data_IF_908550215126
#
_entry.id   IF_908550215126
#
_cell.length_a   1.000
_cell.length_b   1.000
_cell.length_c   1.000
_cell.angle_alpha   90.00
_cell.angle_beta   90.00
_cell.angle_gamma   90.00
#
_symmetry.space_group_name_H-M   'P 1'
#
loop_
_entity.id
_entity.type
_entity.pdbx_description
1 polymer ?
#
# COMPACT_ATOMS: atom_id res chain seq x y z
N UNK A 1 -79.30 -21.98 -48.58
CA UNK A 1 -79.24 -22.66 -47.69
C UNK A 1 -77.64 -22.45 -46.97
N UNK A 2 -77.07 -21.77 -46.57
CA UNK A 2 -75.79 -22.63 -45.66
C UNK A 2 -75.26 -20.51 -44.70
N UNK A 3 -75.39 -20.70 -43.54
CA UNK A 3 -75.35 -19.77 -42.96
C UNK A 3 -73.30 -19.57 -42.66
N UNK A 4 -73.19 -18.69 -43.09
CA UNK A 4 -71.68 -18.41 -42.80
C UNK A 4 -71.95 -17.52 -41.25
N UNK A 5 -71.36 -17.80 -40.47
CA UNK A 5 -70.91 -16.64 -39.34
C UNK A 5 -69.51 -16.19 -39.21
N UNK A 6 -69.41 -15.08 -39.49
CA UNK A 6 -68.34 -14.14 -39.18
C UNK A 6 -67.25 -14.08 -37.75
N UNK A 7 -66.62 -14.60 -37.10
CA UNK A 7 -65.77 -14.42 -36.34
C UNK A 7 -64.82 -13.74 -36.37
N UNK A 8 -65.35 -12.44 -35.75
CA UNK A 8 -64.53 -11.00 -35.52
C UNK A 8 -63.17 -11.45 -34.70
N UNK A 9 -61.91 -11.66 -34.55
CA UNK A 9 -60.79 -11.49 -33.46
C UNK A 9 -60.50 -10.15 -33.34
N UNK A 10 -60.69 -9.92 -31.95
CA UNK A 10 -60.28 -9.10 -31.36
C UNK A 10 -58.65 -9.54 -31.34
N UNK A 11 -57.05 -8.24 -31.75
CA UNK A 11 -56.22 -8.84 -31.16
C UNK A 11 -55.85 -8.24 -29.75
N UNK A 12 -55.50 -8.58 -28.96
CA UNK A 12 -55.05 -8.28 -27.61
C UNK A 12 -53.17 -7.54 -28.31
N UNK A 13 -53.23 -6.30 -27.84
CA UNK A 13 -51.75 -5.47 -27.92
C UNK A 13 -51.46 -6.06 -26.47
N UNK A 14 -49.95 -6.74 -25.81
CA UNK A 14 -49.48 -6.69 -25.24
C UNK A 14 -48.16 -5.66 -25.25
N UNK A 15 -48.62 -4.55 -24.30
CA UNK A 15 -47.61 -3.83 -23.93
C UNK A 15 -46.91 -3.97 -22.92
N UNK A 16 -45.08 -4.46 -23.36
CA UNK A 16 -44.03 -4.88 -22.47
C UNK A 16 -43.40 -3.31 -21.97
N UNK A 17 -43.74 -3.49 -20.61
CA UNK A 17 -43.10 -2.70 -19.88
C UNK A 17 -42.04 -2.81 -19.72
N UNK A 18 -40.82 -2.31 -20.15
CA UNK A 18 -39.68 -2.08 -20.19
C UNK A 18 -39.53 -1.73 -18.70
N UNK A 19 -39.12 -2.25 -18.02
CA UNK A 19 -38.51 -2.45 -16.62
C UNK A 19 -37.10 -1.90 -16.73
N UNK A 20 -37.01 -0.25 -16.65
CA UNK A 20 -35.57 -0.08 -16.35
C UNK A 20 -35.31 0.13 -14.79
N UNK A 21 -34.19 -1.12 -14.56
CA UNK A 21 -33.77 -1.52 -13.72
C UNK A 21 -32.57 -0.22 -13.52
N UNK A 22 -32.95 1.13 -12.85
CA UNK A 22 -31.60 1.67 -12.42
C UNK A 22 -30.66 1.08 -11.58
N UNK A 23 -29.55 0.47 -12.05
CA UNK A 23 -28.54 0.21 -10.92
C UNK A 23 -27.99 1.81 -10.42
N UNK A 24 -28.46 1.44 -8.65
CA UNK A 24 -28.22 1.98 -7.95
C UNK A 24 -26.60 1.41 -7.92
N UNK A 25 -25.83 2.54 -8.16
CA UNK A 25 -24.54 2.08 -7.99
C UNK A 25 -24.40 2.09 -6.47
N UNK A 26 -23.48 1.26 -5.47
CA UNK A 26 -23.83 1.01 -4.21
C UNK A 26 -22.52 2.04 -3.93
N UNK A 27 -22.85 3.15 -2.50
CA UNK A 27 -22.08 3.65 -2.10
C UNK A 27 -20.25 3.29 -2.20
N UNK A 28 -19.79 3.78 -2.67
CA UNK A 28 -18.39 3.66 -2.89
C UNK A 28 -17.29 3.79 -1.35
N UNK A 29 -17.76 2.35 -1.01
CA UNK A 29 -17.02 1.89 0.38
C UNK A 29 -15.37 1.90 -0.01
N UNK A 30 -14.88 1.84 -0.83
CA UNK A 30 -13.96 1.14 -1.78
C UNK A 30 -11.87 2.01 -1.13
N UNK A 31 -12.26 2.74 -0.35
CA UNK A 31 -11.35 3.26 0.22
C UNK A 31 -10.38 3.40 1.86
N UNK A 32 -11.52 2.71 2.39
CA UNK A 32 -11.00 2.20 3.51
C UNK A 32 -10.21 1.49 3.75
N UNK A 33 -8.94 1.04 3.37
CA UNK A 33 -7.68 0.60 3.78
C UNK A 33 -6.87 0.48 2.86
N UNK A 34 -5.72 -0.14 3.28
CA UNK A 34 -4.67 -0.01 2.38
C UNK A 34 -4.73 -0.27 0.68
N UNK A 35 -4.05 0.14 -0.25
CA UNK A 35 -4.11 0.83 -1.43
C UNK A 35 -5.80 0.67 -2.19
N UNK A 36 -6.58 1.16 -1.37
CA UNK A 36 -8.13 1.98 -1.66
C UNK A 36 -8.80 0.48 -1.61
N UNK A 37 -8.33 -0.90 -1.90
CA UNK A 37 -9.52 -1.92 -1.64
C UNK A 37 -8.76 -3.40 -1.50
N UNK A 38 -9.45 -4.22 -1.32
CA UNK A 38 -8.95 -5.27 0.05
C UNK A 38 -8.45 -6.25 -1.12
N UNK A 39 -7.75 -6.40 -2.27
CA UNK A 39 -7.32 -7.07 -3.72
C UNK A 39 -5.93 -5.80 -3.98
N UNK A 40 -5.61 -4.82 -3.10
CA UNK A 40 -4.42 -3.60 -3.14
C UNK A 40 -4.62 -2.93 -4.76
N UNK A 41 -5.51 -2.92 -5.39
CA UNK A 41 -5.27 -2.17 -6.99
C UNK A 41 -4.65 -0.80 -7.21
N UNK A 42 -4.59 -0.01 -6.06
CA UNK A 42 -3.93 0.98 -6.27
C UNK A 42 -4.65 1.97 -6.75
N UNK A 43 -5.68 1.67 -7.27
CA UNK A 43 -7.29 2.33 -8.20
C UNK A 43 -8.31 3.08 -7.23
N UNK A 44 -8.37 4.40 -7.58
CA UNK A 44 -8.98 5.18 -6.53
C UNK A 44 -10.09 5.65 -7.94
N UNK A 45 -11.62 5.83 -7.34
CA UNK A 45 -12.77 6.18 -7.48
C UNK A 45 -12.67 7.44 -8.07
N UNK A 46 -13.07 8.10 -9.18
CA UNK A 46 -13.05 9.60 -9.32
C UNK A 46 -11.76 10.20 -10.07
N UNK A 47 -11.43 11.56 -10.38
CA UNK A 47 -10.64 12.29 -10.44
C UNK A 47 -9.53 12.32 -9.40
N UNK A 48 -8.48 12.85 -9.38
CA UNK A 48 -7.38 13.88 -8.45
C UNK A 48 -7.08 15.12 -9.23
N UNK A 49 -6.22 15.89 -8.96
CA UNK A 49 -5.92 16.61 -9.10
C UNK A 49 -4.87 16.52 -10.48
N UNK A 50 -5.31 16.90 -11.78
CA UNK A 50 -4.34 16.99 -12.99
C UNK A 50 -3.32 17.82 -12.66
N UNK A 51 -4.20 19.25 -12.20
CA UNK A 51 -3.25 20.58 -12.29
C UNK A 51 -2.81 20.93 -10.70
N UNK A 52 -2.03 21.45 -10.01
CA UNK A 52 -1.51 21.28 -8.58
C UNK A 52 -2.02 23.13 -8.35
N UNK A 53 -2.95 22.93 -7.94
CA UNK A 53 -3.59 24.55 -7.70
C UNK A 53 -2.86 25.18 -5.73
N UNK A 54 -2.61 23.47 -5.17
CA UNK A 54 -1.98 23.99 -4.08
C UNK A 54 -2.33 23.21 -2.14
N UNK A 55 -1.75 23.63 -1.16
CA UNK A 55 -2.00 22.96 -0.24
C UNK A 55 -3.42 22.92 0.49
N UNK A 56 -4.56 22.32 0.49
CA UNK A 56 -5.27 22.49 1.09
C UNK A 56 -6.01 22.75 2.23
N UNK A 57 -5.08 21.43 3.19
CA UNK A 57 -4.98 21.92 4.52
C UNK A 57 -3.41 21.01 4.76
N UNK A 58 -3.08 20.86 5.86
CA UNK A 58 -1.74 19.93 6.57
C UNK A 58 -2.28 19.95 8.00
N UNK A 59 -2.20 19.05 8.08
CA UNK A 59 -2.10 18.44 9.85
C UNK A 59 -1.30 17.76 10.65
N UNK A 60 -0.54 18.61 11.72
CA UNK A 60 0.80 17.99 12.43
C UNK A 60 0.80 17.37 13.22
N UNK A 61 1.28 15.97 13.72
CA UNK A 61 1.20 15.14 14.11
C UNK A 61 2.84 15.21 14.86
N UNK A 62 2.73 14.64 16.11
CA UNK A 62 3.97 14.47 16.98
C UNK A 62 5.56 13.64 16.56
N UNK A 63 5.06 13.04 15.84
CA UNK A 63 6.39 12.18 14.71
C UNK A 63 5.94 11.80 12.86
N UNK A 64 6.95 11.11 12.52
CA UNK A 64 6.71 10.79 11.32
C UNK A 64 5.78 10.53 10.67
N UNK A 65 5.61 10.14 9.35
CA UNK A 65 3.75 9.94 9.42
C UNK A 65 4.25 8.79 8.20
N UNK A 66 4.70 7.28 8.45
CA UNK A 66 4.81 6.46 7.47
C UNK A 66 3.30 5.73 6.85
N UNK A 67 2.48 5.82 7.76
CA UNK A 67 1.14 5.06 7.36
C UNK A 67 0.79 6.09 6.02
N UNK A 68 -0.10 5.04 5.54
CA UNK A 68 -0.37 5.75 4.63
C UNK A 68 -1.89 6.00 4.66
N UNK A 69 -2.94 7.51 4.48
CA UNK A 69 -3.98 7.74 4.85
C UNK A 69 -5.43 7.01 3.88
N UNK A 70 -6.18 6.66 5.03
CA UNK A 70 -7.66 5.91 4.56
C UNK A 70 -8.92 6.62 4.71
N UNK A 71 -9.63 6.28 3.57
CA UNK A 71 -10.84 7.43 4.25
C UNK A 71 -12.45 6.49 4.38
N UNK A 72 -12.93 6.92 5.09
CA UNK A 72 -14.37 5.98 5.10
C UNK A 72 -15.03 7.09 6.08
N UNK A 73 -16.11 7.88 5.35
CA UNK A 73 -18.03 8.64 5.10
C UNK A 73 -17.27 9.97 6.09
N UNK A 74 -16.19 10.67 5.28
CA UNK A 74 -15.76 11.84 5.17
C UNK A 74 -14.86 12.00 6.45
N UNK A 75 -14.26 10.94 7.01
CA UNK A 75 -12.41 11.36 8.04
C UNK A 75 -11.76 10.20 7.07
N UNK A 76 -10.49 10.75 7.75
CA UNK A 76 -9.61 10.54 7.24
C UNK A 76 -8.65 9.30 8.47
N UNK A 77 -8.24 8.28 7.95
CA UNK A 77 -7.32 7.71 9.47
C UNK A 77 -6.09 7.23 8.78
N UNK A 78 -4.95 7.49 9.79
CA UNK A 78 -3.63 7.19 9.77
C UNK A 78 -2.84 7.04 11.33
N UNK A 79 -2.09 5.93 10.91
CA UNK A 79 -0.79 6.13 12.14
C UNK A 79 0.43 7.05 12.22
N UNK A 80 1.17 7.20 13.25
CA UNK A 80 2.27 8.11 13.46
C UNK A 80 3.36 7.68 14.39
N UNK A 81 4.28 7.98 14.32
CA UNK A 81 5.54 6.87 15.18
C UNK A 81 5.22 7.62 16.25
N UNK A 82 4.29 8.73 16.76
CA UNK A 82 4.33 9.71 17.70
C UNK A 82 3.46 8.56 18.76
N UNK A 83 3.14 7.66 17.97
CA UNK A 83 2.38 6.27 19.18
C UNK A 83 1.05 6.72 18.91
N UNK A 84 0.36 7.23 17.93
CA UNK A 84 -0.90 7.60 18.11
C UNK A 84 -1.50 7.31 16.55
N UNK A 85 -2.71 6.83 16.50
CA UNK A 85 -4.36 6.48 15.33
C UNK A 85 -4.69 8.30 15.73
N UNK A 86 -4.73 8.63 14.18
CA UNK A 86 -5.84 9.86 14.57
C UNK A 86 -7.24 9.65 13.31
N UNK A 87 -8.02 10.08 13.47
CA UNK A 87 -9.39 10.59 12.95
C UNK A 87 -9.13 12.19 12.11
N UNK A 88 -9.14 12.70 11.31
CA UNK A 88 -9.36 13.86 10.70
C UNK A 88 -10.45 13.86 9.86
N UNK A 89 -11.34 15.09 9.82
CA UNK A 89 -12.22 15.38 8.73
C UNK A 89 -11.29 15.58 7.16
N UNK A 90 -11.74 15.15 6.77
CA UNK A 90 -11.00 15.30 5.32
C UNK A 90 -11.31 16.36 4.69
N UNK A 91 -12.38 17.13 4.88
CA UNK A 91 -12.39 18.17 3.95
C UNK A 91 -11.58 19.69 5.18
N UNK A 92 -11.34 19.36 5.61
CA UNK A 92 -10.78 20.69 6.91
C UNK A 92 -9.91 20.24 7.72
N UNK A 93 -9.32 18.91 7.41
CA UNK A 93 -8.42 19.09 8.22
C UNK A 93 -8.33 18.54 10.25
N UNK A 94 -9.09 18.97 10.18
CA UNK A 94 -9.80 18.93 12.04
C UNK A 94 -9.77 17.69 12.47
N UNK A 95 -9.39 17.47 13.91
CA UNK A 95 -8.73 16.57 13.95
C UNK A 95 -10.27 15.74 14.90
N UNK A 96 -10.92 14.73 14.54
CA UNK A 96 -12.19 14.29 15.26
C UNK A 96 -11.62 13.89 16.38
N UNK A 97 -10.94 12.51 16.02
CA UNK A 97 -10.04 12.14 17.61
C UNK A 97 -8.77 11.64 17.40
N UNK A 98 -8.36 11.21 18.67
CA UNK A 98 -6.62 10.34 18.76
C UNK A 98 -6.86 9.29 19.21
N UNK A 99 -6.29 8.42 19.10
CA UNK A 99 -5.88 7.07 19.99
C UNK A 99 -4.49 6.66 20.25
N UNK A 100 -4.18 6.95 21.34
CA UNK A 100 -2.96 6.34 22.01
C UNK A 100 -2.38 4.70 22.04
N UNK A 101 -1.45 4.18 21.48
CA UNK A 101 -0.92 2.74 21.20
C UNK A 101 0.21 3.08 22.33
N UNK A 102 1.43 2.31 22.29
CA UNK A 102 2.32 2.61 23.05
C UNK A 102 3.54 2.31 22.30
N UNK A 103 3.59 1.99 20.97
CA UNK A 103 4.44 2.36 20.49
C UNK A 103 4.41 3.08 18.72
N UNK A 104 5.03 2.98 17.92
CA UNK A 104 4.75 4.32 16.56
C UNK A 104 3.69 3.21 16.11
N UNK A 105 2.89 3.67 15.10
CA UNK A 105 2.08 3.10 14.25
C UNK A 105 1.96 3.36 12.82
N UNK A 106 3.19 2.55 12.25
CA UNK A 106 3.64 2.66 11.06
C UNK A 106 2.46 2.18 10.02
N UNK A 107 1.82 0.94 10.27
CA UNK A 107 0.62 0.19 9.43
C UNK A 107 -0.08 1.45 9.05
N UNK A 108 -0.80 1.32 7.88
CA UNK A 108 -2.24 1.76 7.01
C UNK A 108 -3.42 1.53 7.83
N UNK A 109 -4.11 1.79 8.11
CA UNK A 109 -5.29 1.62 9.20
C UNK A 109 -6.36 0.71 8.15
N UNK A 110 -7.10 0.08 8.19
CA UNK A 110 -8.04 -0.90 7.61
C UNK A 110 -9.02 -0.30 8.20
N UNK A 111 -10.86 0.01 7.30
CA UNK A 111 -11.80 0.58 8.27
C UNK A 111 -12.87 -0.47 7.28
N UNK A 112 -13.60 -0.83 8.32
CA UNK A 112 -15.21 -1.97 8.42
C UNK A 112 -16.18 -1.42 9.36
N UNK A 113 -17.34 -1.41 8.58
CA UNK A 113 -18.53 -1.45 9.41
C UNK A 113 -17.91 -0.78 10.75
N UNK A 114 -17.71 0.45 10.81
CA UNK A 114 -17.07 1.40 12.15
C UNK A 114 -16.13 0.71 12.95
N UNK A 115 -15.47 0.36 12.22
CA UNK A 115 -14.32 -0.24 13.21
C UNK A 115 -13.06 -0.16 12.55
N UNK A 116 -12.26 0.65 13.14
CA UNK A 116 -10.81 1.24 12.48
C UNK A 116 -9.61 0.03 12.62
N UNK A 117 -9.13 -0.87 12.89
CA UNK A 117 -7.84 -1.49 13.30
C UNK A 117 -6.49 -1.10 12.30
N UNK A 118 -5.89 -1.65 13.03
CA UNK A 118 -4.32 -1.08 12.80
C UNK A 118 -3.80 -1.98 13.50
N UNK A 119 -1.96 -1.71 13.31
CA UNK A 119 -0.78 -2.92 13.96
C UNK A 119 0.15 -1.72 14.47
N UNK A 120 0.82 -2.10 15.47
CA UNK A 120 1.81 -0.82 15.87
C UNK A 120 3.03 -1.99 16.27
N UNK A 121 4.10 -1.50 16.69
CA UNK A 121 5.14 -1.70 16.49
C UNK A 121 5.31 -2.33 18.57
N UNK A 122 4.15 -1.95 19.02
CA UNK A 122 4.37 -2.56 20.26
C UNK A 122 3.74 -4.07 20.38
N UNK A 123 3.45 -4.80 19.58
CA UNK A 123 2.70 -6.43 19.33
C UNK A 123 1.70 -6.30 19.29
N UNK A 124 0.62 -5.38 19.08
CA UNK A 124 -0.91 -5.60 19.29
C UNK A 124 -1.24 -5.13 18.18
N UNK A 125 -2.15 -5.99 17.81
CA UNK A 125 -3.42 -5.10 16.65
C UNK A 125 -4.62 -4.48 17.93
N UNK A 126 -5.07 -3.51 17.12
CA UNK A 126 -5.74 -2.62 17.53
C UNK A 126 -7.01 -2.43 17.12
N UNK A 127 -8.20 -2.69 17.31
CA UNK A 127 -9.49 -1.87 16.56
C UNK A 127 -10.07 -0.68 17.68
N UNK A 128 -10.35 0.00 16.79
CA UNK A 128 -10.95 1.41 17.66
C UNK A 128 -12.04 2.07 16.47
N UNK A 129 -13.11 1.92 17.34
CA UNK A 129 -14.40 2.86 17.25
C UNK A 129 -14.19 4.17 16.75
N UNK A 130 -14.20 3.95 14.83
CA UNK A 130 -14.42 4.54 13.82
C UNK A 130 -14.86 6.17 14.22
N UNK A 131 -16.30 6.35 14.79
CA UNK A 131 -17.24 7.48 15.15
C UNK A 131 -16.65 8.21 16.35
N UNK A 132 -16.32 7.72 17.85
CA UNK A 132 -15.73 7.58 19.18
C UNK A 132 -13.96 7.73 19.03
N UNK A 133 -13.08 6.92 18.72
CA UNK A 133 -11.75 6.83 18.66
C UNK A 133 -11.99 5.91 20.16
N UNK A 134 -12.45 5.27 20.95
CA UNK A 134 -12.74 4.35 21.83
C UNK A 134 -12.13 3.20 21.50
N UNK A 135 -11.45 2.58 22.14
CA UNK A 135 -11.20 1.00 22.32
C UNK A 135 -12.07 0.26 21.80
N UNK A 136 -12.17 -0.68 21.14
CA UNK A 136 -13.33 -2.05 21.19
C UNK A 136 -12.68 -3.38 21.30
N UNK A 137 -11.54 -3.45 20.77
CA UNK A 137 -10.69 -4.78 21.30
C UNK A 137 -8.93 -4.66 21.16
N UNK A 138 -8.51 -5.46 21.73
CA UNK A 138 -6.91 -5.44 21.11
C UNK A 138 -6.73 -7.01 20.94
N UNK A 139 -5.74 -7.02 19.99
CA UNK A 139 -5.04 -8.39 20.36
C UNK A 139 -3.32 -8.93 20.47
N UNK A 140 -2.45 -9.54 21.22
CA UNK A 140 -1.82 -9.47 21.58
C UNK A 140 -0.58 -10.47 20.51
N UNK A 141 -0.04 -9.82 19.65
CA UNK A 141 0.88 -10.83 18.91
C UNK A 141 1.91 -11.76 19.58
N UNK A 142 2.89 -12.74 18.96
CA UNK A 142 4.52 -12.80 19.75
C UNK A 142 5.28 -11.81 19.79
N UNK A 143 4.81 -10.56 19.28
CA UNK A 143 5.62 -9.22 19.58
C UNK A 143 6.48 -9.08 18.12
N UNK A 144 6.36 -7.54 17.99
CA UNK A 144 7.36 -6.94 16.45
C UNK A 144 8.72 -6.80 16.53
N UNK A 145 9.17 -7.20 15.42
CA UNK A 145 10.54 -6.99 15.40
C UNK A 145 10.80 -6.54 13.67
N UNK A 146 12.03 -6.14 13.51
CA UNK A 146 12.56 -5.63 12.02
C UNK A 146 13.06 -6.93 11.58
N UNK A 147 12.97 -6.90 10.03
CA UNK A 147 13.70 -8.33 9.34
C UNK A 147 15.64 -7.94 9.93
N UNK A 148 16.17 -9.16 10.45
CA UNK A 148 17.61 -9.22 10.59
C UNK A 148 18.38 -10.04 9.86
N UNK A 149 19.15 -9.78 9.42
CA UNK A 149 20.56 -10.60 8.93
C UNK A 149 22.13 -10.17 8.91
N UNK A 150 22.55 -11.41 9.15
CA UNK A 150 23.95 -11.58 8.73
C UNK A 150 24.74 -10.61 7.68
N UNK A 151 25.66 -9.72 8.09
CA UNK A 151 26.22 -8.95 6.50
C UNK A 151 25.49 -8.32 6.02
N UNK A 152 24.44 -7.87 6.12
CA UNK A 152 23.07 -7.34 5.83
C UNK A 152 23.67 -5.72 5.63
N UNK A 153 23.65 -5.56 3.94
CA UNK A 153 23.88 -4.46 3.52
C UNK A 153 25.56 -4.22 3.17
N UNK A 154 26.34 -5.60 3.76
CA UNK A 154 27.89 -5.75 3.69
C UNK A 154 28.49 -5.39 4.80
N UNK A 155 27.60 -5.08 6.11
CA UNK A 155 27.79 -4.65 7.17
C UNK A 155 28.47 -5.57 8.00
N UNK A 156 30.14 -5.23 9.24
CA UNK A 156 30.66 -5.57 9.55
C UNK A 156 31.00 -6.03 11.40
N UNK A 157 30.69 -6.78 11.55
CA UNK A 157 31.87 -7.83 11.55
C UNK A 157 30.81 -9.06 10.98
N UNK A 158 31.51 -9.90 10.07
CA UNK A 158 30.39 -10.52 9.50
C UNK A 158 29.24 -11.42 10.24
N UNK A 159 30.26 -12.02 11.56
CA UNK A 159 29.34 -12.39 12.35
C UNK A 159 28.15 -12.29 13.18
N UNK A 160 28.20 -11.14 13.06
CA UNK A 160 27.09 -10.17 13.96
C UNK A 160 26.16 -9.95 13.44
N UNK A 161 24.56 -9.85 13.86
CA UNK A 161 23.06 -9.68 13.08
C UNK A 161 23.09 -8.32 13.65
N UNK A 162 22.15 -7.69 12.12
CA UNK A 162 21.88 -5.97 11.90
C UNK A 162 20.90 -6.03 11.65
N UNK A 163 19.58 -5.51 12.12
CA UNK A 163 18.29 -5.00 11.54
C UNK A 163 18.28 -4.66 10.42
N UNK A 164 17.61 -4.53 9.68
CA UNK A 164 16.98 -3.63 8.42
C UNK A 164 16.93 -2.31 8.85
N UNK A 165 17.40 -1.24 8.38
CA UNK A 165 16.79 0.05 8.68
C UNK A 165 15.94 0.32 6.97
N UNK A 166 15.50 -0.29 6.31
CA UNK A 166 14.59 -0.20 5.11
C UNK A 166 13.27 -1.10 5.46
N UNK A 167 13.06 -1.54 6.82
CA UNK A 167 12.30 -2.65 7.36
C UNK A 167 11.62 -1.54 8.15
N UNK A 168 10.82 -0.88 7.82
CA UNK A 168 10.14 1.11 8.02
C UNK A 168 8.40 0.57 8.37
N UNK A 169 7.99 -0.37 7.07
CA UNK A 169 6.37 -0.25 7.58
C UNK A 169 6.16 -1.46 8.04
N UNK A 170 5.28 -1.60 8.78
CA UNK A 170 4.08 -3.06 9.43
C UNK A 170 3.12 -3.62 8.51
N UNK A 171 2.69 -4.15 8.37
CA UNK A 171 1.84 -5.40 8.27
C UNK A 171 0.70 -4.37 8.28
N UNK A 172 -0.26 -3.85 7.41
CA UNK A 172 -1.43 -3.19 7.27
C UNK A 172 -2.54 -4.39 7.18
N UNK A 173 -3.51 -4.56 7.95
CA UNK A 173 -4.73 -5.13 8.10
C UNK A 173 -5.47 -4.99 6.87
N UNK A 174 -6.70 -6.04 6.58
CA UNK A 174 -7.45 -6.10 5.14
C UNK A 174 -8.50 -6.80 6.35
N UNK A 175 -9.77 -6.63 5.72
CA UNK A 175 -11.03 -7.25 6.01
C UNK A 175 -11.22 -8.06 4.62
N UNK A 176 -11.77 -9.38 5.13
CA UNK A 176 -12.88 -10.06 4.45
C UNK A 176 -13.70 -11.37 5.54
N UNK A 177 -14.96 -11.48 4.84
CA UNK A 177 -15.24 -12.81 5.08
C UNK A 177 -15.74 -12.74 6.54
N UNK A 178 -15.76 -11.35 7.64
CA UNK A 178 -16.02 -10.82 8.99
C UNK A 178 -14.89 -11.51 9.85
N UNK A 179 -13.69 -11.17 9.41
CA UNK A 179 -12.08 -11.30 9.25
C UNK A 179 -11.54 -10.04 9.40
N UNK A 180 -10.15 -9.82 10.03
CA UNK A 180 -9.15 -8.94 9.91
C UNK A 180 -7.99 -9.71 10.10
N UNK A 181 -7.46 -9.66 8.38
CA UNK A 181 -6.12 -10.41 8.49
C UNK A 181 -4.75 -9.42 8.84
N UNK A 182 -3.77 -10.00 9.46
CA UNK A 182 -2.56 -8.93 8.97
C UNK A 182 -1.07 -10.24 9.55
N UNK A 183 0.20 -9.81 9.01
CA UNK A 183 1.21 -9.85 9.29
C UNK A 183 1.40 -9.55 10.24
N UNK A 184 2.80 -9.92 11.09
CA UNK A 184 3.71 -9.48 12.00
C UNK A 184 5.11 -9.93 12.07
N UNK A 185 5.79 -9.14 12.92
CA UNK A 185 7.26 -9.13 12.95
C UNK A 185 7.54 -10.60 13.79
N UNK A 186 6.84 -11.15 14.58
CA UNK A 186 6.72 -12.71 15.08
C UNK A 186 6.98 -13.62 13.75
N UNK A 187 6.52 -13.45 13.05
CA UNK A 187 6.38 -14.20 11.39
C UNK A 187 5.23 -14.64 11.21
N UNK A 188 4.06 -14.92 11.99
CA UNK A 188 2.87 -15.03 11.78
C UNK A 188 2.03 -14.23 10.85
N UNK A 189 1.26 -14.95 9.99
CA UNK A 189 0.05 -14.34 9.55
C UNK A 189 -1.23 -14.61 10.23
N UNK A 190 -2.25 -13.68 10.69
CA UNK A 190 -2.75 -13.43 11.66
C UNK A 190 -4.74 -13.40 10.74
N UNK A 191 -5.00 -14.13 11.41
CA UNK A 191 -7.25 -13.65 11.40
C UNK A 191 -7.51 -13.72 12.40
N UNK A 192 -8.11 -12.98 12.62
CA UNK A 192 -9.11 -12.33 14.15
C UNK A 192 -10.49 -11.85 13.53
N UNK A 193 -11.44 -12.51 14.20
CA UNK A 193 -12.77 -11.89 14.38
C UNK A 193 -12.69 -10.67 14.68
N UNK A 194 -13.91 -10.14 13.37
CA UNK A 194 -13.53 -8.57 13.52
C UNK A 194 -14.27 -7.53 14.71
N UNK A 195 -15.04 -8.21 15.05
CA UNK A 195 -16.16 -7.84 16.30
C UNK A 195 -15.94 -8.22 17.55
N UNK A 196 -14.76 -9.36 17.58
CA UNK A 196 -14.63 -9.80 19.13
C UNK A 196 -13.13 -9.72 19.39
N UNK A 197 -12.14 -9.65 18.18
CA UNK A 197 -10.96 -9.45 18.35
C UNK A 197 -10.06 -11.17 18.68
N UNK A 198 -10.92 -12.56 18.72
CA UNK A 198 -10.64 -13.46 18.51
C UNK A 198 -10.16 -14.19 17.74
N UNK A 199 -8.98 -14.98 17.98
CA UNK A 199 -8.32 -15.52 17.29
C UNK A 199 -9.02 -16.48 16.66
N UNK A 200 -9.14 -16.43 15.12
CA UNK A 200 -9.90 -17.67 14.10
C UNK A 200 -8.59 -18.96 13.87
N UNK A 201 -7.41 -17.91 13.37
CA UNK A 201 -6.34 -18.55 12.97
C UNK A 201 -5.06 -18.04 13.01
N UNK A 202 -3.97 -18.93 13.11
CA UNK A 202 -2.25 -18.23 12.60
C UNK A 202 -1.83 -19.22 11.47
N UNK A 203 -1.11 -18.63 11.21
CA UNK A 203 -0.10 -19.44 9.77
C UNK A 203 1.34 -18.76 10.34
N UNK A 204 1.84 -19.56 10.44
CA UNK A 204 3.83 -19.71 10.69
C UNK A 204 4.10 -19.79 9.18
N UNK A 205 5.12 -18.94 8.97
CA UNK A 205 5.99 -18.12 7.73
C UNK A 205 7.66 -18.60 9.08
N UNK A 206 8.56 -18.22 7.50
CA UNK A 206 10.01 -18.74 7.93
C UNK A 206 10.75 -17.65 8.66
N UNK A 207 9.78 -16.07 8.06
CA UNK A 207 10.58 -15.20 8.84
C UNK A 207 9.35 -13.99 8.80
N UNK A 208 9.83 -12.50 9.22
CA UNK A 208 8.93 -11.63 9.37
C UNK A 208 8.09 -11.49 8.50
N UNK A 209 6.93 -11.07 8.81
CA UNK A 209 5.69 -10.04 7.57
C UNK A 209 5.30 -8.73 8.05
N UNK A 210 6.08 -8.32 7.15
CA UNK A 210 5.72 -6.91 6.83
C UNK A 210 4.95 -6.58 5.85
N UNK A 211 4.87 -6.93 4.59
CA UNK A 211 3.65 -7.41 3.45
C UNK A 211 2.61 -7.06 4.20
N UNK A 212 1.82 -6.40 3.34
CA UNK A 212 0.33 -6.12 3.71
C UNK A 212 -0.29 -7.49 2.99
N UNK A 213 -1.02 -7.98 4.05
CA UNK A 213 -2.04 -9.18 3.00
C UNK A 213 -3.18 -8.49 1.88
N UNK A 214 -3.21 -8.91 1.09
CA UNK A 214 -4.44 -8.92 0.07
C UNK A 214 -5.10 -9.75 0.29
N UNK A 215 -6.75 -9.69 -0.01
CA UNK A 215 -7.77 -10.94 0.02
C UNK A 215 -8.42 -10.81 -1.17
N UNK A 216 -8.46 -11.57 -1.75
CA UNK A 216 -9.47 -12.04 -2.76
C UNK A 216 -9.95 -13.09 -3.36
N UNK A 217 -11.71 -13.02 -3.69
CA UNK A 217 -12.10 -14.89 -3.94
C UNK A 217 -11.93 -15.48 -2.43
N UNK A 218 -12.11 -15.44 -1.01
CA UNK A 218 -11.99 -15.98 -0.58
C UNK A 218 -10.30 -16.65 0.12
N UNK A 219 -9.47 -16.12 -0.90
CA UNK A 219 -7.80 -16.78 -0.70
C UNK A 219 -7.46 -14.86 0.07
N UNK A 220 -6.21 -15.10 0.79
CA UNK A 220 -5.12 -14.27 1.29
C UNK A 220 -3.76 -14.52 0.22
N UNK A 221 -3.32 -13.57 0.14
CA UNK A 221 -2.33 -13.61 -0.83
C UNK A 221 -1.33 -12.15 0.05
N UNK A 222 -0.13 -12.98 0.52
CA UNK A 222 0.94 -12.46 1.58
C UNK A 222 2.11 -12.47 1.19
N UNK A 223 3.16 -11.72 1.30
CA UNK A 223 4.59 -12.14 1.35
C UNK A 223 5.74 -12.17 2.96
N UNK A 224 6.29 -12.76 2.45
CA UNK A 224 7.16 -12.79 3.95
C UNK A 224 9.07 -12.80 3.46
N UNK A 225 9.32 -12.37 4.42
CA UNK A 225 11.07 -11.85 4.14
C UNK A 225 11.91 -13.24 4.35
N UNK A 226 11.23 -14.69 4.08
CA UNK A 226 11.54 -15.86 3.79
C UNK A 226 11.69 -15.87 2.45
N UNK A 227 11.39 -14.78 2.09
CA UNK A 227 11.17 -15.19 0.32
C UNK A 227 10.32 -15.65 -0.23
N UNK A 228 8.81 -16.44 0.46
CA UNK A 228 7.57 -16.99 -0.04
C UNK A 228 7.11 -15.99 -0.46
N UNK A 229 5.88 -16.00 -1.35
CA UNK A 229 5.00 -15.18 -1.05
C UNK A 229 3.70 -16.47 -1.02
N UNK A 230 2.92 -16.28 0.13
CA UNK A 230 1.92 -17.20 0.45
C UNK A 230 0.47 -17.26 -0.05
N UNK A 231 -0.56 -17.88 -0.42
CA UNK A 231 -1.87 -18.18 -0.64
C UNK A 231 -2.46 -18.89 0.41
N UNK A 232 -3.09 -18.29 1.17
CA UNK A 232 -3.66 -19.21 2.30
C UNK A 232 -5.22 -18.87 2.09
N UNK A 233 -5.72 -20.08 2.56
CA UNK A 233 -7.40 -20.44 2.23
C UNK A 233 -7.88 -19.14 3.54
N UNK A 234 -8.53 -17.81 3.37
CA UNK A 234 -9.05 -17.28 4.27
C UNK A 234 -9.95 -17.58 5.43
N UNK A 235 -10.66 -18.73 5.34
CA UNK A 235 -11.94 -19.24 6.74
C UNK A 235 -10.76 -19.67 7.03
N UNK A 236 -9.58 -20.63 6.85
CA UNK A 236 -8.84 -22.29 7.86
C UNK A 236 -7.41 -21.55 7.96
N UNK A 237 -6.49 -20.63 7.35
CA UNK A 237 -5.47 -20.47 7.26
C UNK A 237 -4.79 -21.22 6.23
N UNK A 238 -5.32 -22.51 5.67
CA UNK A 238 -4.67 -23.80 5.30
C UNK A 238 -4.38 -23.05 4.09
N UNK A 239 -3.05 -23.26 3.55
CA UNK A 239 -1.99 -23.00 2.51
C UNK A 239 -2.50 -23.97 1.32
N UNK A 240 -2.76 -22.94 0.30
CA UNK A 240 -3.06 -23.38 -0.89
C UNK A 240 -2.14 -23.29 -1.86
N UNK A 241 -0.83 -22.68 -1.91
CA UNK A 241 0.20 -22.70 -2.43
C UNK A 241 1.49 -21.48 -2.24
N UNK A 242 2.40 -21.80 -2.38
CA UNK A 242 3.90 -20.85 -1.56
C UNK A 242 4.16 -20.68 -3.38
N UNK A 243 5.32 -19.28 -3.32
CA UNK A 243 5.91 -19.27 -4.69
C UNK A 243 7.07 -18.10 -4.16
N UNK A 244 8.47 -19.39 -4.24
CA UNK A 244 9.93 -19.26 -4.05
C UNK A 244 10.19 -18.25 -4.88
N UNK A 245 10.58 -16.97 -4.97
CA UNK A 245 11.77 -15.58 -5.16
C UNK A 245 12.71 -16.27 -5.45
N UNK A 246 13.37 -15.77 -7.06
CA UNK A 246 14.79 -16.12 -6.95
C UNK A 246 15.60 -15.45 -5.40
N UNK A 247 16.89 -15.79 -5.85
CA UNK A 247 18.40 -15.03 -4.98
C UNK A 247 18.85 -14.71 -6.16
N UNK A 248 19.17 -13.50 -5.60
CA UNK A 248 20.48 -12.34 -6.16
C UNK A 248 21.46 -12.55 -4.83
N UNK A 249 22.36 -12.88 -5.40
CA UNK A 249 23.56 -13.07 -5.07
C UNK A 249 24.63 -11.99 -4.16
N UNK A 250 24.16 -11.09 -5.45
CA UNK A 250 24.90 -9.50 -5.37
C UNK A 250 24.72 -9.07 -4.37
N UNK A 251 23.16 -9.32 -3.40
CA UNK A 251 22.51 -8.26 -2.52
C UNK A 251 22.75 -9.05 -1.06
N UNK A 252 23.41 -9.70 -1.05
CA UNK A 252 23.94 -10.71 -0.04
C UNK A 252 22.65 -10.86 1.19
N UNK A 253 21.48 -11.63 1.77
CA UNK A 253 20.60 -12.01 2.71
C UNK A 253 19.58 -10.67 2.68
N UNK A 254 19.60 -9.90 1.20
CA UNK A 254 18.73 -9.11 1.15
C UNK A 254 17.45 -8.87 0.46
N UNK A 255 16.49 -10.11 0.13
CA UNK A 255 15.44 -10.69 -0.60
C UNK A 255 14.77 -10.82 0.57
N UNK A 256 13.35 -10.93 0.05
CA UNK A 256 11.95 -11.27 0.96
C UNK A 256 11.25 -10.17 0.37
N UNK A 257 10.07 -10.35 0.49
CA UNK A 257 9.04 -9.23 0.00
C UNK A 257 9.11 -8.45 1.02
N UNK A 258 9.09 -7.26 1.34
CA UNK A 258 8.98 -5.71 1.48
C UNK A 258 7.60 -4.91 0.89
N UNK A 259 7.57 -5.09 -0.38
CA UNK A 259 5.89 -4.85 -0.93
C UNK A 259 4.72 -5.72 -0.68
N UNK A 260 3.79 -5.31 -0.77
CA UNK A 260 2.58 -5.93 -1.01
C UNK A 260 2.00 -6.37 -2.33
N UNK A 261 1.17 -7.35 -2.22
CA UNK A 261 0.61 -8.27 -3.52
C UNK A 261 -0.77 -7.31 -3.58
N UNK A 262 -0.77 -6.79 -5.09
CA UNK A 262 -1.90 -6.85 -6.49
C UNK A 262 -2.45 -7.51 -6.85
N UNK A 263 -4.35 -7.88 -7.05
CA UNK A 263 -4.79 -9.08 -7.36
C UNK A 263 -5.16 -8.21 -8.28
N UNK A 264 -5.53 -8.49 -9.82
CA UNK A 264 -6.51 -8.59 -10.79
C UNK A 264 -6.62 -9.42 -11.66
N UNK A 265 -7.48 -9.60 -12.08
CA UNK A 265 -8.21 -10.37 -13.70
C UNK A 265 -7.12 -11.65 -13.31
N UNK A 266 -6.90 -12.42 -12.04
CA UNK A 266 -6.85 -13.58 -11.41
C UNK A 266 -5.17 -13.63 -11.32
N UNK A 267 -4.70 -12.49 -11.25
CA UNK A 267 -2.90 -12.39 -11.58
C UNK A 267 -2.72 -11.83 -9.99
N UNK A 268 -1.81 -12.48 -9.54
CA UNK A 268 -1.13 -11.82 -8.17
C UNK A 268 0.14 -11.28 -9.31
N UNK A 269 0.07 -10.10 -8.67
CA UNK A 269 1.30 -9.37 -9.08
C UNK A 269 2.17 -8.25 -7.93
N UNK A 270 3.63 -8.80 -7.83
CA UNK A 270 4.52 -8.30 -6.48
C UNK A 270 5.94 -7.97 -6.64
N UNK A 271 6.08 -7.02 -6.39
CA UNK A 271 7.26 -6.59 -6.59
C UNK A 271 8.50 -7.43 -5.33
N UNK A 272 9.86 -7.52 -5.03
CA UNK A 272 10.70 -8.23 -4.27
C UNK A 272 12.08 -7.42 -4.40
N UNK A 273 12.60 -7.57 -3.21
CA UNK A 273 13.90 -7.18 -3.24
C UNK A 273 15.07 -7.99 -3.64
N UNK A 274 14.59 -9.04 -4.61
CA UNK A 274 15.37 -10.02 -5.24
C UNK A 274 15.98 -9.20 -6.69
N UNK A 275 15.28 -7.81 -6.79
CA UNK A 275 15.38 -6.96 -7.96
C UNK A 275 14.32 -7.44 -9.18
N UNK A 276 13.22 -8.24 -8.73
CA UNK A 276 12.12 -8.34 -9.85
C UNK A 276 10.62 -8.18 -8.85
N UNK A 277 10.01 -7.38 -10.40
CA UNK A 277 8.70 -7.77 -10.28
C UNK A 277 7.71 -8.90 -11.34
N UNK A 278 7.13 -9.74 -10.61
CA UNK A 278 6.21 -10.99 -10.80
C UNK A 278 4.90 -10.68 -10.94
N UNK A 279 4.83 -11.62 -12.07
CA UNK A 279 2.89 -11.98 -12.62
C UNK A 279 3.02 -13.48 -11.88
N UNK A 280 1.98 -13.65 -11.23
CA UNK A 280 1.69 -15.01 -10.44
C UNK A 280 0.25 -14.88 -10.73
N UNK A 281 -0.50 -16.44 -11.23
CA UNK A 281 -1.45 -16.80 -11.73
C UNK A 281 -1.86 -17.63 -10.10
N UNK A 282 -3.42 -16.83 -9.27
CA UNK A 282 -3.69 -16.04 -8.48
C UNK A 282 -4.36 -17.96 -8.19
N UNK A 283 -4.68 -18.35 -8.48
CA UNK A 283 -5.72 -20.19 -8.27
C UNK A 283 -4.21 -21.17 -8.35
N UNK A 284 -3.11 -21.11 -8.95
CA UNK A 284 -2.22 -22.06 -9.35
C UNK A 284 -1.06 -22.01 -8.38
N UNK A 285 -0.46 -20.69 -8.25
CA UNK A 285 0.64 -19.92 -7.60
C UNK A 285 2.16 -19.88 -8.43
N UNK A 286 1.37 -20.35 -9.78
CA UNK A 286 3.00 -20.46 -11.19
C UNK A 286 2.68 -18.90 -12.06
N UNK A 287 3.98 -19.13 -11.90
CA UNK A 287 4.58 -17.53 -12.76
C UNK A 287 3.94 -17.72 -14.16
N UNK A 288 3.66 -16.30 -14.18
CA UNK A 288 3.32 -16.22 -15.67
C UNK A 288 4.20 -15.51 -16.25
N UNK A 289 4.78 -14.31 -15.69
CA UNK A 289 6.00 -13.47 -16.56
C UNK A 289 6.94 -12.48 -14.70
N UNK A 290 8.42 -12.59 -14.97
CA UNK A 290 8.82 -12.11 -14.19
C UNK A 290 9.54 -10.89 -15.16
N UNK A 291 10.07 -9.47 -14.08
CA UNK A 291 10.76 -8.40 -15.08
C UNK A 291 11.47 -8.03 -13.79
N UNK A 292 12.56 -8.22 -14.37
CA UNK A 292 14.20 -7.94 -13.80
C UNK A 292 14.53 -6.46 -14.01
N UNK A 293 14.31 -5.64 -12.61
CA UNK A 293 14.99 -4.34 -12.45
C UNK A 293 16.37 -4.04 -12.27
N UNK A 294 17.02 -4.95 -12.71
CA UNK A 294 18.68 -4.75 -12.98
C UNK A 294 19.36 -4.35 -11.87
N UNK A 295 19.12 -5.14 -10.60
CA UNK A 295 19.97 -4.96 -9.35
C UNK A 295 18.58 -4.19 -8.19
N UNK A 296 17.98 -3.53 -8.95
CA UNK A 296 17.41 -2.41 -8.14
C UNK A 296 15.72 -2.98 -7.10
N UNK A 297 16.13 -2.82 -5.91
CA UNK A 297 14.78 -3.66 -5.24
C UNK A 297 13.35 -2.69 -5.42
N UNK A 298 12.44 -3.73 -5.84
CA UNK A 298 11.14 -3.83 -5.92
C UNK A 298 10.52 -3.52 -4.49
N UNK A 299 10.03 -2.64 -3.62
CA UNK A 299 9.69 -2.44 -2.30
C UNK A 299 8.29 -2.05 -2.03
N UNK A 300 7.84 -1.07 -3.09
CA UNK A 300 6.34 -0.57 -3.26
C UNK A 300 5.52 -1.52 -3.17
N UNK A 301 4.49 -1.49 -3.28
CA UNK A 301 3.02 -2.41 -4.26
C UNK A 301 2.51 -2.05 -5.05
N UNK A 302 2.33 -2.38 -5.89
CA UNK A 302 2.37 -2.16 -7.24
C UNK A 302 0.60 -1.63 -7.38
N UNK A 303 0.48 -0.56 -8.68
CA UNK A 303 -0.83 -0.14 -9.04
C UNK A 303 -1.18 -1.29 -10.58
N UNK A 304 -2.53 -1.54 -10.39
CA UNK A 304 -2.90 -1.82 -11.83
C UNK A 304 -3.99 -1.12 -12.48
N UNK A 305 -3.92 -0.32 -13.42
CA UNK A 305 -4.34 0.67 -14.03
C UNK A 305 -4.21 0.58 -15.88
N UNK A 306 -5.70 0.77 -16.60
CA UNK A 306 -5.29 0.90 -17.74
C UNK A 306 -4.56 -0.38 -18.80
N UNK A 307 -4.12 -1.70 -17.75
CA UNK A 307 -4.15 -2.61 -18.47
C UNK A 307 -2.05 -2.74 -17.90
N UNK A 308 -1.68 -2.26 -16.98
CA UNK A 308 -0.74 -1.68 -16.91
C UNK A 308 -0.11 -2.17 -15.50
N UNK A 309 1.22 -2.76 -15.11
CA UNK A 309 1.35 -2.85 -13.54
C UNK A 309 2.49 -1.99 -13.56
N UNK A 310 1.94 -1.17 -12.50
CA UNK A 310 2.59 0.75 -12.26
C UNK A 310 3.85 0.27 -10.86
N UNK A 311 5.09 0.31 -10.53
CA UNK A 311 5.37 0.49 -10.00
C UNK A 311 6.48 1.54 -9.83
N UNK A 312 7.34 1.64 -8.96
CA UNK A 312 8.57 2.27 -8.34
C UNK A 312 10.00 1.59 -8.16
N UNK A 313 11.10 2.09 -8.22
CA UNK A 313 12.37 1.09 -8.22
C UNK A 313 13.11 1.59 -6.95
N UNK A 314 14.30 0.97 -6.08
CA UNK A 314 14.69 2.01 -5.37
C UNK A 314 16.22 2.71 -5.83
N UNK A 315 16.99 1.46 -5.98
CA UNK A 315 18.58 2.47 -6.82
C UNK A 315 18.91 3.17 -7.63
N UNK A 316 18.04 2.52 -9.14
CA UNK A 316 18.02 3.12 -10.32
C UNK A 316 16.92 4.17 -10.52
N UNK A 317 16.03 4.51 -9.80
CA UNK A 317 14.98 5.51 -9.68
C UNK A 317 14.25 5.59 -10.68
N UNK A 318 13.62 4.16 -11.19
CA UNK A 318 13.08 4.10 -12.07
C UNK A 318 11.32 4.24 -12.33
N UNK A 319 10.47 4.47 -12.46
CA UNK A 319 9.06 4.44 -12.17
C UNK A 319 8.83 3.39 -13.59
N UNK A 320 8.03 2.36 -13.20
CA UNK A 320 7.94 1.60 -14.40
C UNK A 320 6.52 1.43 -14.90
N UNK A 321 6.15 0.96 -16.28
CA UNK A 321 4.38 0.89 -16.40
C UNK A 321 4.36 -0.52 -17.63
N UNK A 322 4.22 -1.41 -16.99
CA UNK A 322 4.71 -2.37 -17.63
C UNK A 322 2.99 -3.37 -18.11
N UNK A 323 2.86 -3.81 -19.83
CA UNK A 323 1.70 -4.42 -19.46
C UNK A 323 1.50 -5.53 -18.93
N UNK A 324 0.44 -5.64 -18.21
CA UNK A 324 -0.50 -6.87 -17.43
C UNK A 324 -0.21 -7.72 -17.04
N UNK A 325 -0.92 -8.20 -18.97
CA UNK A 325 -0.52 -9.45 -19.23
C UNK A 325 0.71 -10.11 -20.04
N UNK A 326 1.74 -9.54 -20.41
CA UNK A 326 2.93 -10.25 -20.85
C UNK A 326 4.19 -9.43 -20.40
N UNK A 327 4.20 -8.36 -19.11
CA UNK A 327 5.67 -8.19 -18.35
C UNK A 327 5.82 -6.99 -19.48
N UNK A 328 5.62 -6.65 -20.28
CA UNK A 328 6.82 -6.22 -21.72
C UNK A 328 6.91 -4.57 -20.90
N UNK A 329 7.29 -3.29 -21.10
CA UNK A 329 7.60 -2.13 -20.65
C UNK A 329 6.91 -1.71 -21.81
N UNK A 330 5.77 -0.57 -21.22
CA UNK A 330 4.95 0.35 -21.84
C UNK A 330 5.74 1.57 -22.06
N UNK A 331 6.05 1.92 -20.75
CA UNK A 331 6.94 3.11 -20.69
C UNK A 331 7.76 2.86 -19.23
N UNK A 332 9.13 3.94 -19.59
CA UNK A 332 9.68 3.97 -18.00
C UNK A 332 10.15 5.79 -17.86
N UNK A 333 9.84 6.27 -16.63
CA UNK A 333 10.48 7.03 -16.15
C UNK A 333 11.18 7.25 -15.35
N UNK A 334 12.64 8.17 -16.12
CA UNK A 334 13.74 8.38 -14.26
C UNK A 334 13.60 8.98 -13.84
N UNK A 335 13.46 9.01 -12.21
CA UNK A 335 13.70 9.50 -11.54
C UNK A 335 14.62 10.09 -10.94
N UNK A 336 14.89 11.30 -9.76
CA UNK A 336 15.89 11.55 -9.33
C UNK A 336 16.13 10.72 -7.72
N UNK A 337 15.16 9.83 -7.34
CA UNK A 337 15.84 10.11 -5.86
C UNK A 337 14.64 8.47 -6.08
N UNK A 338 14.74 7.74 -4.64
CA UNK A 338 14.06 6.38 -4.28
C UNK A 338 12.68 6.54 -4.32
N UNK A 339 11.82 5.56 -5.36
CA UNK A 339 10.23 4.86 -4.86
C UNK A 339 9.93 4.26 -3.80
N UNK A 340 9.67 4.55 -2.95
CA UNK A 340 9.40 3.52 -1.90
C UNK A 340 7.76 3.51 -1.76
N UNK A 341 7.26 4.66 -2.17
CA UNK A 341 5.57 5.03 -1.82
C UNK A 341 4.96 3.91 -2.91
N UNK A 342 3.87 3.86 -3.01
CA UNK A 342 3.22 2.87 -3.60
C UNK A 342 2.41 3.91 -4.36
N UNK A 343 2.18 3.24 -5.92
CA UNK A 343 1.58 4.03 -6.80
C UNK A 343 -0.11 4.30 -6.86
N UNK A 344 -0.73 5.41 -6.83
CA UNK A 344 -1.86 5.45 -7.04
C UNK A 344 -2.52 6.18 -8.05
N UNK A 345 -3.68 5.69 -8.57
CA UNK A 345 -4.11 5.99 -9.40
C UNK A 345 -5.74 6.18 -9.70
N UNK A 346 -5.85 7.58 -9.99
CA UNK A 346 -7.13 8.06 -10.21
C UNK A 346 -8.07 8.90 -11.40
N UNK A 347 -8.35 8.24 -12.28
CA UNK A 347 -8.53 8.53 -13.47
C UNK A 347 -7.69 8.53 -14.51
N UNK A 348 -7.16 9.52 -15.00
CA UNK A 348 -5.84 9.37 -16.41
C UNK A 348 -4.64 9.75 -14.98
N UNK A 349 -4.18 9.67 -14.16
CA UNK A 349 -3.13 10.18 -13.20
C UNK A 349 -2.78 9.44 -12.31
N UNK A 350 -1.68 9.35 -11.97
CA UNK A 350 -0.48 8.66 -11.30
C UNK A 350 0.29 9.43 -10.36
N UNK A 351 -0.22 8.72 -9.17
CA UNK A 351 0.47 10.00 -7.95
C UNK A 351 2.03 9.15 -7.43
N UNK A 352 2.95 9.20 -7.28
CA UNK A 352 3.80 8.81 -6.61
C UNK A 352 4.77 9.66 -5.66
N UNK A 353 4.71 9.03 -4.27
CA UNK A 353 5.74 10.38 -3.31
C UNK A 353 7.39 9.38 -3.97
N UNK A 354 8.34 10.34 -3.17
CA UNK A 354 9.28 10.22 -3.38
C UNK A 354 10.00 10.52 -1.86
N UNK A 355 11.60 9.62 -1.50
CA UNK A 355 12.22 9.74 -0.25
C UNK A 355 12.43 10.88 0.03
N UNK A 356 12.96 12.18 -1.39
CA UNK A 356 13.19 13.17 -1.16
C UNK A 356 12.31 13.95 -0.59
N UNK A 357 11.11 13.64 -0.57
CA UNK A 357 10.19 14.71 0.32
C UNK A 357 9.57 15.06 -0.76
N UNK A 358 9.68 14.31 -2.18
CA UNK A 358 8.15 15.45 -3.18
C UNK A 358 7.29 13.95 -3.41
N UNK A 359 6.10 14.81 -3.98
CA UNK A 359 4.76 13.81 -4.31
C UNK A 359 4.79 14.43 -6.10
N UNK A 360 4.78 13.47 -7.12
CA UNK A 360 4.74 13.20 -8.20
C UNK A 360 3.49 13.07 -8.72
N UNK A 361 2.88 13.83 -9.81
CA UNK A 361 1.67 13.20 -10.79
C UNK A 361 2.05 13.04 -11.91
N UNK A 362 1.97 12.05 -12.86
CA UNK A 362 1.90 11.61 -13.88
C UNK A 362 1.01 11.26 -14.66
N UNK A 363 0.90 11.83 -16.06
CA UNK A 363 -0.23 11.23 -17.17
C UNK A 363 0.11 9.62 -16.93
N UNK A 364 -0.94 8.95 -16.86
CA UNK A 364 -1.41 7.61 -16.85
C UNK A 364 -0.41 6.72 -18.23
N UNK A 365 -0.87 7.20 -18.97
CA UNK A 365 -0.85 6.79 -20.72
C UNK A 365 0.40 6.92 -21.27
N UNK A 366 0.88 8.01 -20.47
CA UNK A 366 2.58 8.25 -21.10
C UNK A 366 3.63 8.53 -20.08
N UNK A 367 3.06 8.65 -18.68
CA UNK A 367 4.50 8.39 -18.03
C UNK A 367 4.90 10.20 -18.00
N UNK A 368 4.38 11.03 -18.70
CA UNK A 368 4.83 12.34 -18.53
C UNK A 368 4.48 12.95 -17.30
N UNK A 369 5.36 13.46 -16.65
CA UNK A 369 5.01 14.77 -15.34
C UNK A 369 4.28 15.45 -15.55
N UNK A 370 2.74 15.67 -15.20
CA UNK A 370 2.11 16.78 -14.94
C UNK A 370 2.53 18.17 -13.88
N UNK A 371 3.00 17.07 -12.71
CA UNK A 371 3.62 18.48 -11.61
C UNK A 371 4.15 17.63 -10.61
N UNK A 372 5.21 18.53 -9.68
CA UNK A 372 5.57 17.61 -9.04
C UNK A 372 5.40 18.77 -7.17
N UNK A 373 5.29 18.03 -6.20
CA UNK A 373 4.90 19.33 -5.02
C UNK A 373 6.12 18.49 -3.71
N UNK A 374 6.77 19.66 -3.32
CA UNK A 374 7.61 19.08 -1.99
C UNK A 374 7.51 19.88 -0.79
N UNK A 375 7.89 18.75 0.12
CA UNK A 375 7.42 19.29 1.26
C UNK A 375 8.32 20.68 2.29
N UNK A 376 8.11 21.04 2.79
CA UNK A 376 8.58 22.28 3.68
C UNK A 376 10.06 21.67 4.19
N UNK A 377 9.99 20.35 4.80
CA UNK A 377 11.38 19.92 4.87
C UNK A 377 12.41 19.46 4.06
N UNK A 378 11.58 19.25 2.81
CA UNK A 378 12.44 18.86 1.62
C UNK A 378 13.34 20.38 1.08
N UNK A 379 12.33 21.05 1.33
CA UNK A 379 12.95 22.43 0.68
C UNK A 379 14.20 23.03 1.60
N UNK A 380 14.07 23.02 3.28
CA UNK A 380 14.56 23.66 4.33
C UNK A 380 15.79 22.57 4.38
N UNK A 381 15.71 21.48 4.24
CA UNK A 381 16.72 20.43 4.25
C UNK A 381 17.85 20.01 3.23
N UNK A 382 16.97 20.25 2.15
CA UNK A 382 17.73 20.10 0.68
C UNK A 382 19.11 19.48 0.65
N UNK A 383 20.59 20.33 1.30
CA UNK A 383 21.56 19.94 1.54
C UNK A 383 21.73 18.83 2.40
N UNK A 384 21.30 18.35 3.20
CA UNK A 384 21.18 16.74 3.83
C UNK A 384 21.74 16.17 3.00
N UNK A 385 21.20 15.67 1.67
CA UNK A 385 20.79 14.59 1.36
C UNK A 385 21.01 14.61 -0.07
N UNK A 386 21.14 15.57 -1.12
CA UNK A 386 20.64 16.26 -2.37
C UNK A 386 21.84 17.28 -2.95
N UNK A 387 21.51 16.87 -4.26
CA UNK A 387 22.59 17.80 -4.87
C UNK A 387 21.62 19.01 -5.56
N UNK A 388 22.28 20.09 -6.10
CA UNK A 388 21.66 21.40 -6.58
C UNK A 388 20.40 20.76 -7.34
N UNK A 389 20.63 20.07 -8.30
CA UNK A 389 19.34 19.74 -9.20
C UNK A 389 18.48 18.63 -8.42
N UNK A 390 18.30 18.33 -7.28
CA UNK A 390 17.53 17.68 -6.21
C UNK A 390 17.86 15.99 -6.56
N UNK A 391 18.59 15.62 -7.47
CA UNK A 391 19.18 14.32 -7.49
C UNK A 391 19.48 13.78 -5.91
N UNK A 392 20.05 12.47 -5.95
CA UNK A 392 20.81 11.77 -4.74
C UNK A 392 22.23 12.56 -4.46
N UNK A 393 22.68 13.08 -3.57
CA UNK A 393 23.44 13.26 -3.28
C UNK A 393 24.68 11.59 -2.23
N UNK A 394 25.29 10.69 -2.96
CA UNK A 394 25.20 9.30 -2.47
C UNK A 394 26.58 9.51 -1.46
N UNK A 395 26.86 10.38 -1.44
CA UNK A 395 28.14 10.80 -0.81
C UNK A 395 27.94 11.07 0.64
N UNK A 396 26.86 11.84 0.61
CA UNK A 396 25.89 12.29 1.85
C UNK A 396 25.26 11.33 2.57
N UNK A 397 24.54 10.49 1.86
CA UNK A 397 23.67 9.80 2.48
C UNK A 397 24.43 8.42 3.04
N UNK A 398 25.16 7.97 2.38
CA UNK A 398 26.12 6.62 2.38
C UNK A 398 27.55 6.95 2.63
N UNK A 399 27.77 7.49 3.76
CA UNK A 399 28.80 8.17 4.34
C UNK A 399 29.47 6.35 4.94
N UNK A 400 30.93 6.00 4.39
CA UNK A 400 31.26 5.10 5.19
C UNK A 400 31.90 4.91 6.67
N UNK A 401 31.41 6.24 7.51
CA UNK A 401 31.53 5.95 8.98
C UNK A 401 29.80 5.89 9.32
N UNK A 402 28.81 5.64 8.41
CA UNK A 402 27.56 5.69 8.25
C UNK A 402 27.23 3.84 9.28
N UNK A 403 27.08 3.46 9.93
CA UNK A 403 26.38 1.85 10.47
C UNK A 403 25.75 1.68 9.94
N UNK A 404 25.58 0.66 9.35
CA UNK A 404 24.70 0.07 8.27
C UNK A 404 23.48 0.90 7.80
N UNK A 405 24.00 1.88 7.10
CA UNK A 405 23.17 2.94 6.19
C UNK A 405 22.05 3.25 7.34
N UNK A 406 21.94 3.16 8.56
CA UNK A 406 20.68 3.91 9.72
C UNK A 406 20.80 5.34 9.29
N UNK A 407 22.03 5.90 9.16
CA UNK A 407 22.54 7.51 9.60
C UNK A 407 21.81 8.13 7.78
N UNK A 408 22.23 7.21 6.83
CA UNK A 408 21.62 7.37 5.68
C UNK A 408 19.64 7.65 5.44
N UNK A 409 19.03 6.53 6.04
CA UNK A 409 17.84 6.79 6.36
C UNK A 409 17.59 7.79 6.75
N UNK A 410 18.02 7.96 7.82
CA UNK A 410 17.46 9.26 8.74
C UNK A 410 17.98 10.61 8.08
N UNK A 411 18.93 10.77 7.55
CA UNK A 411 19.04 12.20 6.76
C UNK A 411 17.64 11.92 5.49
N UNK A 412 17.15 10.57 4.88
CA UNK A 412 16.12 10.52 4.23
C UNK A 412 15.06 11.38 4.55
N UNK A 413 14.77 10.49 6.01
CA UNK A 413 13.57 11.33 6.35
C UNK A 413 13.48 12.69 6.85
N UNK A 414 14.62 13.11 7.18
CA UNK A 414 14.94 14.38 7.38
C UNK A 414 14.07 15.81 6.33
N UNK A 415 14.36 14.91 4.89
CA UNK A 415 14.05 15.77 4.14
C UNK A 415 12.37 15.51 4.34
N UNK A 416 11.82 15.20 5.02
CA UNK A 416 9.61 15.04 4.45
C UNK A 416 9.62 13.97 4.01
N UNK A 417 10.62 13.01 3.82
CA UNK A 417 10.10 11.94 2.74
C UNK A 417 8.77 11.41 2.37
N UNK A 418 8.25 11.26 1.57
CA UNK A 418 6.45 10.58 1.07
C UNK A 418 6.79 9.48 0.76
N UNK A 419 7.26 8.39 2.08
CA UNK A 419 7.35 6.57 2.05
C UNK A 419 5.63 6.36 1.87
N UNK A 420 4.58 6.90 2.68
CA UNK A 420 3.43 6.48 2.56
C UNK A 420 2.77 6.55 0.98
N UNK A 421 1.86 6.03 0.59
CA UNK A 421 0.91 5.55 -0.65
C UNK A 421 0.17 7.10 -0.94
N UNK A 422 0.12 7.52 -1.79
CA UNK A 422 -1.24 8.27 -1.62
C UNK A 422 -2.44 8.03 -1.75
N UNK A 423 -3.27 8.36 -1.46
CA UNK A 423 -4.59 7.98 -1.14
C UNK A 423 -5.73 9.56 -1.95
N UNK A 424 -6.61 8.96 -3.16
CA UNK A 424 -7.10 10.08 -4.07
C UNK A 424 -8.73 10.20 -3.52
N UNK A 425 -9.23 10.87 -2.81
CA UNK A 425 -10.51 11.12 -2.85
C UNK A 425 -10.80 12.48 -3.41
N UNK A 426 -12.36 12.83 -3.41
CA UNK A 426 -13.20 14.26 -3.40
C UNK A 426 -11.64 15.41 -4.71
N UNK A 427 -11.31 14.98 -5.50
CA UNK A 427 -10.40 15.32 -6.25
C UNK A 427 -8.99 15.70 -5.29
N UNK A 428 -8.79 15.37 -4.43
CA UNK A 428 -7.86 15.83 -3.24
C UNK A 428 -7.01 14.75 -3.83
N UNK A 429 -5.84 14.65 -3.17
CA UNK A 429 -4.50 13.88 -3.00
C UNK A 429 -4.06 13.96 -1.82
N UNK A 430 -3.92 12.71 -0.73
CA UNK A 430 -3.48 12.98 0.58
C UNK A 430 -2.75 12.46 1.10
N UNK A 431 -1.50 12.40 1.61
CA UNK A 431 -0.58 11.91 1.91
C UNK A 431 0.14 12.18 3.28
N UNK A 432 0.97 11.36 4.06
CA UNK A 432 1.87 10.93 4.85
C UNK A 432 3.09 11.50 4.97
N UNK A 433 4.36 12.10 5.47
CA UNK A 433 5.27 12.61 5.42
C UNK A 433 6.19 12.38 6.35
N UNK A 434 7.01 11.70 6.66
CA UNK A 434 8.56 11.69 8.04
C UNK A 434 8.89 13.49 8.31
N UNK A 435 8.07 14.41 7.79
CA UNK A 435 7.87 15.86 8.64
C UNK A 435 7.23 15.82 9.61
N UNK A 436 6.08 14.60 9.78
CA UNK A 436 5.32 14.77 11.03
C UNK A 436 4.18 15.34 10.35
N UNK A 437 4.03 15.56 9.17
CA UNK A 437 2.51 16.07 8.24
C UNK A 437 1.57 15.25 7.62
N UNK A 438 0.90 15.00 7.67
CA UNK A 438 -0.04 14.57 6.82
C UNK A 438 -0.89 16.21 5.43
N UNK A 439 -0.95 15.41 4.48
CA UNK A 439 -1.42 16.51 3.57
C UNK A 439 -1.93 16.68 2.74
N UNK A 440 -2.69 17.50 2.40
CA UNK A 440 -4.11 17.39 1.63
C UNK A 440 -3.65 18.74 0.61
N UNK A 441 -3.65 18.21 -1.13
CA UNK A 441 -3.20 18.47 -2.09
C UNK A 441 -4.68 19.01 -2.87
N UNK A 442 -4.61 19.72 -3.52
CA UNK A 442 -5.89 20.22 -4.64
C UNK A 442 -5.34 21.17 -5.88
#
# INVERSE_FOLDING_TARGET
>A
MLNRRFYTGRAALAGMALACTTWLAAPCSAQAMFRGDSAHTGVYAGQGPRELTGIAWKFATGGRVLSSPVFDKGALYFGSDDQNVYAVDAETGVQKWKFATHAAVASTPAVDSGVVVVTSYDGYAYAIDAGKGTLRWKFKTGGERRFEAKMLHGNQPANQTFWDPWDMFLSSPVFGQGAVFFGSGDGNVYALDEWTGALRWKFKTGDVVHSSPAYHAGTIYVGSWDSYLYALEAATGVEKWRFKTGEDPAIHNQVGFQGSPAISGGVVYVGCRDAHMYAIDAGSGKEKWNFGTQGSWVVDSPAIAGGMVLFGTSDSSLFHALDAATGKPVYQVQDNFFLFSSPAVAGDVVYIGKMNGGLEALDLKTGKQLWEFQTDASKENRDLALKADRSKNDAMLFRASDYGGVAGVDRMFNLGSVASSPLVVNGKVYFGSTDGYVYALK
#
